data_IF_682578435136
#
_entry.id   IF_682578435136
#
_cell.length_a   1.000
_cell.length_b   1.000
_cell.length_c   1.000
_cell.angle_alpha   90.00
_cell.angle_beta   90.00
_cell.angle_gamma   90.00
#
_symmetry.space_group_name_H-M   'P 1'
#
loop_
_entity.id
_entity.type
_entity.pdbx_description
1 polymer ?
#
# COMPACT_ATOMS: atom_id res chain seq x y z
N UNK A 1 -12.30 21.16 -20.95
CA UNK A 1 -11.37 20.59 -19.67
C UNK A 1 -11.94 20.45 -18.60
N UNK A 2 -12.67 19.61 -17.59
CA UNK A 2 -13.44 19.44 -16.38
C UNK A 2 -12.43 19.72 -15.74
N UNK A 3 -12.72 20.70 -14.54
CA UNK A 3 -12.48 21.82 -13.53
C UNK A 3 -12.85 20.69 -12.20
N UNK A 4 -14.06 20.07 -12.17
CA UNK A 4 -13.99 19.10 -10.89
C UNK A 4 -12.89 18.11 -10.76
N UNK A 5 -12.32 17.56 -11.64
CA UNK A 5 -11.13 16.64 -11.88
C UNK A 5 -10.09 17.06 -10.80
N UNK A 6 -10.32 16.76 -9.99
CA UNK A 6 -8.97 16.61 -8.76
C UNK A 6 -8.43 15.08 -8.62
N UNK A 7 -7.26 15.07 -8.98
CA UNK A 7 -6.37 13.59 -9.04
C UNK A 7 -6.08 13.36 -7.62
N UNK A 8 -6.15 12.12 -6.74
CA UNK A 8 -5.61 11.95 -5.59
C UNK A 8 -3.93 11.57 -5.54
N UNK A 9 -3.78 12.50 -4.86
CA UNK A 9 -2.14 12.62 -4.33
C UNK A 9 -1.40 10.83 -4.76
N UNK A 10 -0.57 10.94 -5.38
CA UNK A 10 0.22 9.31 -5.51
C UNK A 10 0.54 8.78 -4.22
N UNK A 11 1.08 7.93 -3.46
CA UNK A 11 1.38 7.23 -2.34
C UNK A 11 3.07 7.12 -3.09
N UNK A 12 3.91 7.86 -2.21
CA UNK A 12 5.29 7.75 -2.09
C UNK A 12 5.92 6.23 -1.97
N UNK A 13 6.96 5.66 -2.87
CA UNK A 13 7.69 4.02 -2.89
C UNK A 13 7.70 3.97 -1.26
N UNK A 14 8.30 4.97 -0.53
CA UNK A 14 9.07 4.86 0.54
C UNK A 14 7.95 3.94 1.68
N UNK A 15 6.70 4.81 1.73
CA UNK A 15 5.42 4.52 1.79
C UNK A 15 4.94 3.33 1.72
N UNK A 16 4.96 2.79 0.51
CA UNK A 16 4.41 1.13 -0.03
C UNK A 16 5.40 0.65 -0.16
N UNK A 17 6.86 0.58 0.48
CA UNK A 17 7.58 -0.51 0.86
C UNK A 17 7.97 -0.49 2.18
N UNK A 18 7.54 0.76 2.91
CA UNK A 18 7.18 1.08 4.68
C UNK A 18 6.28 -0.29 4.85
N UNK A 19 4.71 -0.27 4.29
CA UNK A 19 3.58 -0.75 4.30
C UNK A 19 4.10 -2.65 4.00
N UNK A 20 4.98 -2.36 3.11
CA UNK A 20 5.07 -4.20 2.23
C UNK A 20 6.04 -4.82 3.34
N UNK A 21 6.74 -4.20 4.10
CA UNK A 21 7.84 -4.92 4.91
C UNK A 21 7.05 -5.23 6.27
N UNK A 22 6.28 -4.02 6.54
CA UNK A 22 5.50 -4.35 8.06
C UNK A 22 4.51 -5.55 8.00
N UNK A 23 3.68 -5.34 6.99
CA UNK A 23 2.57 -6.63 6.77
C UNK A 23 3.88 -8.16 6.64
N UNK A 24 5.12 -8.00 6.05
CA UNK A 24 5.87 -9.29 5.89
C UNK A 24 6.37 -9.66 7.21
N UNK A 25 6.63 -8.58 7.81
CA UNK A 25 6.78 -8.97 9.27
C UNK A 25 5.95 -9.44 10.73
N UNK A 26 4.44 -9.29 10.55
CA UNK A 26 3.82 -9.26 11.17
C UNK A 26 2.30 -9.67 10.63
N UNK A 27 2.12 -10.12 9.90
CA UNK A 27 0.66 -9.99 9.48
C UNK A 27 -0.89 -9.82 10.34
N UNK A 28 -0.79 -10.17 11.25
CA UNK A 28 -1.82 -10.32 12.08
C UNK A 28 -1.94 -8.93 13.25
N UNK A 29 -0.83 -8.43 13.56
CA UNK A 29 -0.76 -7.32 13.97
C UNK A 29 -0.72 -6.45 12.99
N UNK A 30 0.11 -6.26 11.69
CA UNK A 30 -0.45 -5.98 10.64
C UNK A 30 -0.79 -6.21 9.81
N UNK A 31 -2.33 -6.55 10.22
CA UNK A 31 -3.30 -6.55 9.20
C UNK A 31 -3.19 -5.91 8.01
N UNK A 32 -4.05 -5.93 6.82
CA UNK A 32 -4.42 -4.96 5.76
C UNK A 32 -5.36 -3.86 6.48
N UNK A 33 -6.12 -4.59 7.40
CA UNK A 33 -7.27 -3.64 8.01
C UNK A 33 -6.51 -1.79 8.71
N UNK A 34 -4.95 -2.79 9.68
CA UNK A 34 -4.92 -1.88 10.61
C UNK A 34 -3.92 -1.00 9.54
N UNK A 35 -3.27 -1.57 8.85
CA UNK A 35 -2.38 -0.34 8.14
C UNK A 35 -3.06 0.70 7.13
N UNK A 36 -4.41 -0.21 6.44
CA UNK A 36 -5.28 1.20 6.04
C UNK A 36 -5.57 2.37 6.92
N UNK A 37 -5.92 2.01 7.99
CA UNK A 37 -6.75 3.02 9.09
C UNK A 37 -5.41 3.60 9.77
N UNK A 38 -3.81 2.80 9.98
CA UNK A 38 -3.13 3.78 10.42
C UNK A 38 -2.30 4.86 9.56
N UNK A 39 -2.80 4.56 7.71
CA UNK A 39 -1.89 5.04 6.75
C UNK A 39 -3.05 5.95 6.18
N UNK A 40 -4.39 6.38 6.75
CA UNK A 40 -5.52 6.90 5.99
C UNK A 40 -5.82 6.60 4.74
N UNK A 41 -5.12 5.04 4.17
CA UNK A 41 -5.64 4.55 3.05
C UNK A 41 -7.01 3.69 2.94
N UNK A 42 -7.43 3.76 1.59
CA UNK A 42 -8.61 1.93 1.69
C UNK A 42 -8.07 0.98 1.98
N UNK A 43 -8.85 -0.17 2.62
CA UNK A 43 -8.53 -1.63 2.26
C UNK A 43 -7.58 -1.81 1.43
N UNK A 44 -8.14 -1.49 0.25
CA UNK A 44 -8.56 -2.08 -1.45
C UNK A 44 -6.93 -1.50 -2.03
N UNK A 45 -6.59 0.20 -1.57
CA UNK A 45 -5.31 0.25 -1.73
C UNK A 45 -4.07 0.20 -1.03
N UNK A 46 -4.60 -0.47 0.00
CA UNK A 46 -3.36 -1.55 0.87
C UNK A 46 -2.61 -2.62 0.00
N UNK A 47 -3.85 -3.32 -0.23
CA UNK A 47 -3.90 -4.64 -1.03
C UNK A 47 -3.49 -4.86 -2.29
N UNK A 48 -3.91 -3.80 -3.02
CA UNK A 48 -2.90 -4.04 -4.21
C UNK A 48 -1.48 -3.48 -3.85
N UNK A 49 -1.25 -2.53 -3.05
CA UNK A 49 0.23 -2.19 -2.88
C UNK A 49 0.67 -3.71 -2.52
N UNK A 50 0.47 -4.63 -1.40
CA UNK A 50 1.22 -5.49 -1.31
C UNK A 50 1.15 -6.67 -2.06
N UNK A 51 0.11 -6.65 -2.95
CA UNK A 51 0.12 -7.93 -4.13
C UNK A 51 1.34 -7.07 -5.04
N UNK A 52 1.19 -5.92 -5.39
CA UNK A 52 2.58 -5.37 -6.50
C UNK A 52 3.51 -5.47 -5.82
N UNK A 53 3.89 -5.11 -4.69
CA UNK A 53 5.16 -5.36 -4.59
C UNK A 53 5.67 -6.63 -3.85
N UNK A 54 4.54 -7.70 -3.64
CA UNK A 54 4.89 -9.24 -3.25
C UNK A 54 5.67 -9.72 -5.05
N UNK A 55 5.21 -9.17 -6.53
CA UNK A 55 5.24 -9.32 -7.68
C UNK A 55 6.60 -9.00 -7.79
N UNK A 56 7.08 -7.71 -7.27
CA UNK A 56 8.23 -6.63 -7.47
C UNK A 56 9.07 -7.52 -6.62
N UNK A 57 9.43 -8.38 -5.15
CA UNK A 57 10.09 -8.88 -4.61
C UNK A 57 10.41 -10.54 -5.51
N UNK A 58 9.21 -10.80 -5.67
CA UNK A 58 9.33 -12.53 -6.45
C UNK A 58 9.98 -12.13 -8.16
N UNK A 59 10.06 -10.91 -8.78
CA UNK A 59 11.19 -10.63 -9.83
C UNK A 59 12.74 -10.64 -9.50
N UNK A 60 12.86 -10.07 -8.31
CA UNK A 60 14.78 -9.80 -7.96
C UNK A 60 14.92 -11.10 -7.69
N UNK A 61 14.34 -12.20 -7.19
CA UNK A 61 15.16 -13.75 -7.46
C UNK A 61 15.34 -14.13 -9.03
#
# INVERSE_FOLDING_TARGET
LNRSFKPPIPVSDELRTTLYQQFMADPETNSVRVLAERNYLSMKRVDAILRLKGLEEHWKQ
#
